data_IF_879692832656
#
_entry.id   IF_879692832656
#
_cell.length_a   1.000
_cell.length_b   1.000
_cell.length_c   1.000
_cell.angle_alpha   90.00
_cell.angle_beta   90.00
_cell.angle_gamma   90.00
#
_symmetry.space_group_name_H-M   'P 1'
#
loop_
_entity.id
_entity.type
_entity.pdbx_description
1 polymer ?
2 non-polymer ?
3 non-polymer ?
4 non-polymer ?
5 water ?
#
# COMPACT_ATOMS: atom_id res chain seq x y z
N UNK A 14 3.58 31.12 5.13
CA UNK A 14 4.61 31.04 6.17
C UNK A 14 5.42 32.33 6.20
N UNK A 15 5.71 32.81 7.41
CA UNK A 15 6.50 34.02 7.60
C UNK A 15 7.96 33.77 7.25
N UNK A 16 8.68 34.85 6.94
CA UNK A 16 10.09 34.69 6.60
C UNK A 16 10.91 34.29 7.81
N UNK A 17 10.53 34.76 9.00
CA UNK A 17 11.20 34.30 10.21
C UNK A 17 11.07 32.80 10.39
N UNK A 18 9.89 32.25 10.10
CA UNK A 18 9.69 30.81 10.24
C UNK A 18 10.50 30.05 9.20
N UNK A 19 10.52 30.53 7.96
CA UNK A 19 11.30 29.87 6.92
C UNK A 19 12.78 29.87 7.28
N UNK A 20 13.27 31.00 7.78
CA UNK A 20 14.68 31.05 8.20
C UNK A 20 14.94 30.12 9.37
N UNK A 21 13.95 29.92 10.25
CA UNK A 21 14.11 28.96 11.34
C UNK A 21 14.22 27.53 10.80
N UNK A 22 13.43 27.20 9.78
CA UNK A 22 13.55 25.89 9.14
C UNK A 22 14.93 25.73 8.52
N UNK A 23 15.41 26.75 7.81
CA UNK A 23 16.72 26.68 7.18
C UNK A 23 17.82 26.51 8.21
N UNK A 24 17.65 27.09 9.41
CA UNK A 24 18.66 26.93 10.46
C UNK A 24 18.80 25.48 10.90
N UNK A 25 17.75 24.67 10.73
CA UNK A 25 17.81 23.29 11.18
C UNK A 25 18.42 22.39 10.11
N UNK A 26 17.91 22.47 8.87
CA UNK A 26 18.25 21.48 7.86
C UNK A 26 19.24 21.99 6.82
N UNK A 27 19.48 23.30 6.77
CA UNK A 27 20.34 23.86 5.74
C UNK A 27 19.55 24.51 4.62
N UNK A 28 20.04 25.65 4.14
CA UNK A 28 19.37 26.39 3.08
C UNK A 28 18.95 25.54 1.88
N UNK A 29 19.80 24.66 1.32
CA UNK A 29 19.35 23.88 0.15
C UNK A 29 18.18 22.96 0.44
N UNK A 30 17.91 22.62 1.70
CA UNK A 30 16.93 21.61 2.03
C UNK A 30 15.59 22.21 2.47
N UNK A 31 15.37 23.50 2.22
CA UNK A 31 14.08 24.16 2.43
C UNK A 31 13.71 24.85 1.12
N UNK A 32 12.48 24.64 0.67
CA UNK A 32 12.01 25.30 -0.54
C UNK A 32 10.59 25.81 -0.35
N UNK A 33 10.37 27.07 -0.74
CA UNK A 33 9.03 27.64 -0.86
C UNK A 33 8.66 27.89 -2.32
N UNK A 34 9.42 27.34 -3.26
CA UNK A 34 9.15 27.56 -4.68
C UNK A 34 7.86 26.84 -5.10
N UNK A 35 7.06 27.53 -5.91
CA UNK A 35 5.74 27.02 -6.26
C UNK A 35 5.82 25.66 -6.95
N UNK A 36 6.78 25.49 -7.87
CA UNK A 36 6.90 24.22 -8.58
C UNK A 36 7.27 23.09 -7.64
N UNK A 37 8.21 23.33 -6.73
CA UNK A 37 8.62 22.30 -5.78
C UNK A 37 7.45 21.93 -4.87
N UNK A 38 6.71 22.93 -4.39
CA UNK A 38 5.55 22.64 -3.54
C UNK A 38 4.47 21.89 -4.33
N UNK A 39 4.22 22.29 -5.57
CA UNK A 39 3.20 21.59 -6.36
C UNK A 39 3.56 20.13 -6.58
N UNK A 40 4.84 19.82 -6.79
CA UNK A 40 5.22 18.42 -6.96
C UNK A 40 5.05 17.61 -5.69
N UNK A 41 5.01 18.26 -4.53
CA UNK A 41 4.80 17.58 -3.25
C UNK A 41 3.38 17.76 -2.71
N UNK A 42 2.46 18.25 -3.53
CA UNK A 42 1.08 18.45 -3.11
C UNK A 42 0.11 17.37 -3.56
N UNK A 43 0.60 16.29 -4.17
CA UNK A 43 -0.25 15.24 -4.67
C UNK A 43 0.50 13.92 -4.60
N UNK A 44 -0.24 12.83 -4.69
CA UNK A 44 0.37 11.51 -4.88
C UNK A 44 -0.08 10.97 -6.23
N UNK A 45 -0.21 9.66 -6.36
CA UNK A 45 -0.64 9.10 -7.63
C UNK A 45 -2.16 9.03 -7.76
N UNK A 46 -2.90 9.48 -6.75
CA UNK A 46 -4.36 9.44 -6.79
C UNK A 46 -4.91 10.61 -7.59
N UNK A 47 -6.22 10.54 -7.84
CA UNK A 47 -6.97 11.59 -8.51
C UNK A 47 -7.27 12.76 -7.58
N UNK A 48 -6.94 12.68 -6.30
CA UNK A 48 -7.23 13.78 -5.37
C UNK A 48 -6.48 15.03 -5.81
N UNK A 49 -7.19 16.16 -5.75
CA UNK A 49 -6.66 17.39 -6.32
C UNK A 49 -5.40 17.83 -5.59
N UNK A 50 -4.40 18.27 -6.37
CA UNK A 50 -3.14 18.72 -5.78
C UNK A 50 -3.40 19.89 -4.84
N UNK A 51 -2.86 19.79 -3.63
CA UNK A 51 -2.98 20.84 -2.62
C UNK A 51 -1.58 21.12 -2.10
N UNK A 52 -0.92 22.14 -2.63
CA UNK A 52 0.50 22.33 -2.36
C UNK A 52 0.76 22.73 -0.93
N UNK A 53 1.76 22.14 -0.28
CA UNK A 53 2.20 22.65 1.02
C UNK A 53 2.78 24.06 0.87
N UNK A 54 2.93 24.73 2.01
CA UNK A 54 3.53 26.06 2.00
C UNK A 54 5.05 26.00 1.86
N UNK A 55 5.66 24.89 2.25
CA UNK A 55 7.09 24.68 2.08
C UNK A 55 7.36 23.19 2.02
N UNK A 56 8.51 22.83 1.45
CA UNK A 56 9.01 21.46 1.47
C UNK A 56 10.37 21.47 2.16
N UNK A 57 10.57 20.54 3.09
CA UNK A 57 11.77 20.47 3.89
C UNK A 57 12.32 19.04 3.82
N UNK A 58 13.65 18.91 3.63
CA UNK A 58 14.34 17.63 3.59
C UNK A 58 15.27 17.51 4.78
N UNK A 59 14.85 16.94 5.91
CA UNK A 59 15.79 16.74 7.01
C UNK A 59 16.82 15.68 6.69
N UNK A 60 18.02 15.88 7.22
CA UNK A 60 19.16 15.02 6.92
C UNK A 60 19.42 13.94 7.96
N UNK A 61 18.82 14.05 9.15
CA UNK A 61 18.97 13.06 10.20
C UNK A 61 17.80 13.23 11.17
N UNK A 62 17.69 12.29 12.11
CA UNK A 62 16.53 12.26 13.00
C UNK A 62 16.50 13.47 13.91
N UNK A 63 17.66 13.96 14.36
CA UNK A 63 17.69 15.18 15.16
C UNK A 63 17.03 16.33 14.42
N UNK A 64 17.27 16.43 13.11
CA UNK A 64 16.65 17.48 12.31
C UNK A 64 15.15 17.25 12.14
N UNK A 65 14.72 15.99 12.00
CA UNK A 65 13.29 15.71 11.93
C UNK A 65 12.61 16.19 13.21
N UNK A 66 13.20 15.83 14.36
CA UNK A 66 12.65 16.23 15.65
C UNK A 66 12.55 17.74 15.75
N UNK A 67 13.62 18.45 15.35
CA UNK A 67 13.63 19.90 15.50
C UNK A 67 12.71 20.57 14.49
N UNK A 68 12.53 20.00 13.31
CA UNK A 68 11.55 20.55 12.37
C UNK A 68 10.13 20.33 12.90
N UNK A 69 9.85 19.13 13.42
CA UNK A 69 8.53 18.87 13.98
C UNK A 69 8.23 19.82 15.13
N UNK A 70 9.19 19.99 16.05
CA UNK A 70 8.97 20.87 17.19
C UNK A 70 8.70 22.30 16.75
N UNK A 71 9.48 22.78 15.78
CA UNK A 71 9.27 24.12 15.22
C UNK A 71 7.85 24.28 14.67
N UNK A 72 7.43 23.34 13.82
CA UNK A 72 6.10 23.42 13.22
C UNK A 72 5.02 23.32 14.27
N UNK A 73 5.13 22.33 15.16
CA UNK A 73 4.08 22.05 16.12
C UNK A 73 3.83 23.24 17.03
N UNK A 74 4.90 23.80 17.58
CA UNK A 74 4.74 24.91 18.52
C UNK A 74 4.34 26.21 17.83
N UNK A 75 4.51 26.31 16.52
CA UNK A 75 4.04 27.48 15.77
C UNK A 75 2.66 27.29 15.17
N UNK A 76 2.02 26.14 15.38
CA UNK A 76 0.71 25.92 14.79
C UNK A 76 0.73 25.67 13.31
N UNK A 77 1.81 25.10 12.80
CA UNK A 77 2.00 24.86 11.36
C UNK A 77 1.79 23.37 11.10
N UNK A 78 0.86 22.98 10.21
CA UNK A 78 0.67 21.56 9.94
C UNK A 78 1.92 20.90 9.37
N UNK A 79 2.03 19.60 9.64
CA UNK A 79 3.15 18.77 9.19
C UNK A 79 2.60 17.68 8.29
N UNK A 80 3.18 17.54 7.09
CA UNK A 80 2.78 16.45 6.21
C UNK A 80 3.99 15.56 5.92
N UNK A 81 4.08 14.36 6.49
CA UNK A 81 5.17 13.45 6.12
C UNK A 81 5.03 13.03 4.67
N UNK A 82 6.17 12.90 4.00
CA UNK A 82 6.19 12.59 2.58
C UNK A 82 7.30 11.57 2.34
N UNK A 83 6.94 10.42 1.79
CA UNK A 83 7.94 9.44 1.45
C UNK A 83 8.28 9.52 -0.03
N UNK A 84 7.78 8.56 -0.80
CA UNK A 84 7.94 8.57 -2.25
C UNK A 84 6.70 9.05 -3.02
N UNK A 85 5.64 9.43 -2.31
CA UNK A 85 4.49 10.01 -2.98
C UNK A 85 3.72 9.08 -3.90
N UNK A 86 3.79 7.77 -3.66
CA UNK A 86 3.06 6.81 -4.47
C UNK A 86 1.71 6.41 -3.87
N UNK A 87 1.30 7.03 -2.78
CA UNK A 87 0.01 6.71 -2.20
C UNK A 87 -1.14 6.96 -3.17
N UNK A 88 -2.28 6.36 -2.89
CA UNK A 88 -3.42 6.51 -3.79
C UNK A 88 -4.67 7.04 -3.07
N UNK A 89 -4.52 7.62 -1.87
CA UNK A 89 -5.66 8.24 -1.21
C UNK A 89 -5.42 9.69 -0.80
N UNK A 90 -4.46 10.35 -1.43
CA UNK A 90 -4.24 11.76 -1.12
C UNK A 90 -3.63 12.02 0.24
N UNK A 91 -2.90 11.04 0.79
CA UNK A 91 -2.31 11.22 2.11
C UNK A 91 -1.41 12.44 2.21
N UNK A 92 -0.69 12.77 1.14
CA UNK A 92 0.26 13.88 1.17
C UNK A 92 -0.36 15.21 0.75
N UNK A 93 -1.63 15.23 0.37
CA UNK A 93 -2.27 16.47 -0.03
C UNK A 93 -2.34 17.42 1.15
N UNK A 94 -1.84 18.65 0.97
CA UNK A 94 -1.75 19.60 2.08
C UNK A 94 -3.05 20.39 2.18
N UNK A 95 -4.09 19.71 2.68
CA UNK A 95 -5.43 20.28 2.70
C UNK A 95 -5.52 21.52 3.57
N UNK A 96 -4.60 21.69 4.51
CA UNK A 96 -4.55 22.89 5.34
C UNK A 96 -3.18 23.58 5.24
N UNK A 97 -2.49 23.38 4.11
CA UNK A 97 -1.17 23.94 3.94
C UNK A 97 -0.17 23.32 4.91
N UNK A 98 0.89 24.08 5.19
CA UNK A 98 1.88 23.68 6.17
C UNK A 98 3.18 23.23 5.53
N UNK A 99 3.94 22.46 6.30
CA UNK A 99 5.28 22.03 5.90
C UNK A 99 5.24 20.56 5.52
N UNK A 100 5.59 20.29 4.26
CA UNK A 100 5.81 18.93 3.76
C UNK A 100 7.23 18.50 4.13
N UNK A 101 7.36 17.40 4.87
CA UNK A 101 8.65 16.87 5.28
C UNK A 101 8.97 15.68 4.36
N UNK A 102 9.81 15.91 3.36
CA UNK A 102 10.30 14.84 2.50
C UNK A 102 11.43 14.11 3.23
N UNK A 103 11.23 12.83 3.52
CA UNK A 103 12.11 12.08 4.39
C UNK A 103 13.17 11.27 3.64
N UNK A 104 13.24 11.40 2.31
CA UNK A 104 14.00 10.42 1.54
C UNK A 104 15.50 10.65 1.51
N UNK A 105 16.00 11.78 2.02
CA UNK A 105 17.45 11.91 2.12
C UNK A 105 18.03 11.06 3.24
N UNK A 106 17.21 10.59 4.17
CA UNK A 106 17.64 9.62 5.17
C UNK A 106 17.43 8.26 4.52
N UNK A 107 18.48 7.70 3.93
CA UNK A 107 18.34 6.58 3.01
C UNK A 107 19.25 5.41 3.33
N UNK A 108 19.64 5.24 4.58
CA UNK A 108 20.61 4.21 4.93
C UNK A 108 19.94 2.95 5.48
N UNK A 109 20.51 1.81 5.13
CA UNK A 109 20.18 0.52 5.74
C UNK A 109 21.17 0.28 6.87
N UNK A 110 20.67 -0.10 8.05
CA UNK A 110 21.54 -0.37 9.19
C UNK A 110 21.07 -1.62 9.92
N UNK A 111 21.89 -2.04 10.87
CA UNK A 111 21.56 -3.12 11.79
C UNK A 111 21.09 -4.36 11.04
N UNK A 112 21.72 -4.64 9.90
CA UNK A 112 21.39 -5.86 9.17
C UNK A 112 21.82 -7.04 10.01
N UNK A 113 20.85 -7.86 10.42
CA UNK A 113 21.06 -9.01 11.29
C UNK A 113 20.55 -10.23 10.54
N UNK A 114 21.38 -10.77 9.64
CA UNK A 114 20.92 -11.91 8.83
C UNK A 114 20.63 -13.12 9.69
N UNK A 115 21.40 -13.35 10.76
CA UNK A 115 21.19 -14.50 11.63
C UNK A 115 19.88 -14.41 12.41
N UNK A 116 19.35 -13.21 12.61
CA UNK A 116 18.07 -12.97 13.27
C UNK A 116 16.93 -12.71 12.30
N UNK A 117 17.21 -12.64 11.00
CA UNK A 117 16.21 -12.30 9.99
C UNK A 117 15.64 -10.89 10.20
N UNK A 118 16.52 -9.90 10.38
CA UNK A 118 16.01 -8.56 10.63
C UNK A 118 16.93 -7.49 10.06
N UNK A 119 16.37 -6.30 9.83
CA UNK A 119 17.11 -5.17 9.28
C UNK A 119 16.38 -3.89 9.66
N UNK A 120 17.11 -2.79 9.72
CA UNK A 120 16.55 -1.46 9.99
C UNK A 120 16.78 -0.58 8.76
N UNK A 121 15.72 0.09 8.30
CA UNK A 121 15.80 0.95 7.11
C UNK A 121 15.27 2.34 7.43
N UNK A 122 15.92 3.35 6.87
CA UNK A 122 15.47 4.74 6.91
C UNK A 122 14.50 5.02 5.78
N UNK A 123 13.79 6.16 5.80
CA UNK A 123 12.69 6.36 4.84
C UNK A 123 13.10 6.40 3.37
N UNK A 124 14.34 6.75 3.05
CA UNK A 124 14.74 6.78 1.65
C UNK A 124 14.98 5.41 1.01
N UNK A 125 14.95 4.35 1.81
CA UNK A 125 15.18 3.00 1.31
C UNK A 125 13.89 2.45 0.73
N UNK A 126 13.93 2.05 -0.54
CA UNK A 126 12.81 1.36 -1.16
C UNK A 126 12.99 -0.16 -1.03
N UNK A 127 11.91 -0.88 -1.31
CA UNK A 127 12.01 -2.35 -1.34
C UNK A 127 13.07 -2.81 -2.33
N UNK A 128 13.12 -2.19 -3.51
CA UNK A 128 14.12 -2.60 -4.50
C UNK A 128 15.53 -2.35 -3.99
N UNK A 129 15.76 -1.20 -3.35
CA UNK A 129 17.07 -0.93 -2.77
C UNK A 129 17.44 -1.96 -1.71
N UNK A 130 16.48 -2.31 -0.84
CA UNK A 130 16.79 -3.28 0.22
C UNK A 130 17.11 -4.65 -0.37
N UNK A 131 16.29 -5.10 -1.33
CA UNK A 131 16.52 -6.43 -1.87
C UNK A 131 17.79 -6.49 -2.72
N UNK A 132 18.13 -5.40 -3.41
CA UNK A 132 19.44 -5.31 -4.05
C UNK A 132 20.56 -5.43 -3.02
N UNK A 133 20.43 -4.72 -1.91
CA UNK A 133 21.42 -4.84 -0.84
C UNK A 133 21.53 -6.28 -0.34
N UNK A 134 20.45 -7.02 -0.34
CA UNK A 134 20.44 -8.36 0.20
C UNK A 134 20.77 -9.50 -0.80
N UNK A 135 21.11 -9.13 -2.01
CA UNK A 135 21.40 -10.16 -3.00
C UNK A 135 22.57 -10.96 -2.50
N UNK A 136 22.47 -12.27 -2.62
CA UNK A 136 23.52 -13.19 -2.12
C UNK A 136 23.54 -13.41 -0.61
N UNK A 137 22.52 -12.93 0.10
CA UNK A 137 22.42 -13.20 1.51
C UNK A 137 21.55 -14.39 1.74
N UNK A 138 20.81 -14.79 0.74
CA UNK A 138 19.80 -15.80 0.95
C UNK A 138 18.53 -15.28 1.59
N UNK A 139 18.42 -13.98 1.81
CA UNK A 139 17.28 -13.36 2.45
C UNK A 139 16.65 -12.34 1.52
N UNK A 140 15.37 -12.03 1.75
CA UNK A 140 14.70 -11.01 0.98
C UNK A 140 13.58 -10.41 1.80
N UNK A 141 13.10 -9.24 1.36
CA UNK A 141 11.91 -8.65 1.98
C UNK A 141 10.72 -8.84 1.06
N UNK A 142 9.65 -9.50 1.50
CA UNK A 142 8.61 -9.94 0.56
C UNK A 142 7.49 -8.96 0.24
N UNK A 143 7.15 -8.01 1.12
CA UNK A 143 5.96 -7.21 0.89
C UNK A 143 6.19 -6.29 -0.31
N UNK A 144 5.39 -6.48 -1.38
CA UNK A 144 5.70 -5.94 -2.70
C UNK A 144 4.56 -5.14 -3.31
N UNK A 145 4.36 -3.89 -2.87
CA UNK A 145 3.52 -2.97 -3.65
C UNK A 145 4.08 -2.81 -5.05
N UNK A 146 3.20 -2.54 -6.01
CA UNK A 146 3.64 -2.37 -7.37
C UNK A 146 4.59 -1.20 -7.56
N UNK A 147 4.47 -0.18 -6.71
CA UNK A 147 5.27 1.03 -6.84
C UNK A 147 6.61 0.87 -6.14
N UNK A 148 7.57 1.69 -6.57
CA UNK A 148 8.90 1.78 -5.96
C UNK A 148 8.82 2.65 -4.71
N UNK A 149 8.19 2.10 -3.67
CA UNK A 149 7.77 2.91 -2.53
C UNK A 149 8.78 2.83 -1.38
N UNK A 150 8.84 3.92 -0.62
CA UNK A 150 9.55 3.96 0.65
C UNK A 150 9.02 2.90 1.61
N UNK A 151 9.95 2.12 2.20
CA UNK A 151 9.52 1.08 3.14
C UNK A 151 8.91 1.68 4.40
N UNK A 152 9.38 2.85 4.84
CA UNK A 152 8.73 3.51 5.96
C UNK A 152 7.36 4.06 5.57
N UNK A 153 7.20 4.50 4.32
CA UNK A 153 5.88 4.87 3.84
C UNK A 153 4.96 3.67 3.82
N UNK A 154 5.49 2.51 3.42
CA UNK A 154 4.74 1.26 3.47
C UNK A 154 4.31 0.91 4.90
N UNK A 155 5.19 1.12 5.88
CA UNK A 155 4.76 0.95 7.27
C UNK A 155 3.68 1.96 7.63
N UNK A 156 3.81 3.20 7.15
CA UNK A 156 2.82 4.23 7.50
C UNK A 156 1.44 3.91 6.93
N UNK A 157 1.36 3.34 5.73
CA UNK A 157 0.05 3.05 5.15
C UNK A 157 -0.48 1.67 5.50
N UNK A 158 0.33 0.80 6.11
CA UNK A 158 -0.08 -0.58 6.32
C UNK A 158 -0.15 -1.40 5.05
N UNK A 159 0.83 -1.24 4.16
CA UNK A 159 0.76 -1.82 2.82
C UNK A 159 0.78 -3.34 2.83
N UNK A 160 0.31 -3.93 1.75
CA UNK A 160 0.55 -5.34 1.48
C UNK A 160 1.00 -5.49 0.02
N UNK A 161 0.72 -6.62 -0.59
CA UNK A 161 1.13 -6.83 -1.97
C UNK A 161 0.85 -8.25 -2.40
N UNK A 162 1.37 -8.63 -3.56
CA UNK A 162 1.08 -9.95 -4.10
C UNK A 162 1.61 -11.07 -3.22
N UNK A 163 2.74 -10.84 -2.54
CA UNK A 163 3.35 -11.88 -1.71
C UNK A 163 2.70 -12.02 -0.33
N UNK A 164 1.75 -11.14 0.03
CA UNK A 164 1.26 -11.11 1.42
C UNK A 164 0.48 -12.37 1.77
N UNK A 165 -0.18 -12.99 0.79
CA UNK A 165 -0.99 -14.18 1.08
C UNK A 165 -0.14 -15.27 1.74
N UNK A 166 1.14 -15.32 1.43
CA UNK A 166 2.04 -16.28 2.07
C UNK A 166 2.95 -15.66 3.11
N UNK A 167 3.48 -14.45 2.86
CA UNK A 167 4.53 -13.90 3.70
C UNK A 167 4.04 -12.77 4.61
N UNK A 168 2.78 -12.39 4.54
CA UNK A 168 2.22 -11.39 5.44
C UNK A 168 2.29 -9.97 4.90
N UNK A 169 1.58 -9.07 5.58
CA UNK A 169 1.54 -7.65 5.28
C UNK A 169 2.65 -6.91 6.02
N UNK A 170 2.69 -5.58 5.86
CA UNK A 170 3.59 -4.77 6.69
C UNK A 170 3.31 -4.99 8.17
N UNK A 171 2.04 -5.11 8.55
CA UNK A 171 1.71 -5.33 9.95
C UNK A 171 2.35 -6.62 10.47
N UNK A 172 2.41 -7.65 9.61
CA UNK A 172 3.02 -8.90 10.02
C UNK A 172 4.54 -8.82 10.08
N UNK A 173 5.14 -7.90 9.32
CA UNK A 173 6.58 -7.89 9.11
C UNK A 173 7.27 -6.65 9.67
N UNK A 174 6.57 -5.78 10.38
CA UNK A 174 7.20 -4.64 11.06
C UNK A 174 7.40 -5.02 12.51
N UNK A 175 8.65 -5.06 12.96
CA UNK A 175 9.03 -5.53 14.29
C UNK A 175 9.22 -4.38 15.27
N UNK A 176 9.50 -3.19 14.78
CA UNK A 176 9.84 -2.03 15.60
C UNK A 176 9.76 -0.82 14.69
N UNK A 177 9.50 0.34 15.28
CA UNK A 177 9.43 1.59 14.52
C UNK A 177 10.11 2.68 15.34
N UNK A 178 10.87 3.53 14.67
CA UNK A 178 11.39 4.76 15.25
C UNK A 178 10.48 5.89 14.78
N UNK A 179 9.87 6.59 15.73
CA UNK A 179 8.85 7.59 15.41
C UNK A 179 9.19 8.91 16.08
N UNK A 180 9.23 9.98 15.30
CA UNK A 180 9.27 11.33 15.85
C UNK A 180 7.83 11.75 16.08
N UNK A 181 7.46 11.92 17.34
CA UNK A 181 6.11 12.32 17.69
C UNK A 181 5.87 13.78 17.26
N UNK A 182 4.60 14.19 17.16
CA UNK A 182 4.32 15.53 16.60
C UNK A 182 5.06 16.68 17.28
N UNK A 183 5.28 16.62 18.60
CA UNK A 183 6.00 17.71 19.26
C UNK A 183 7.51 17.50 19.25
N UNK A 184 8.02 16.47 18.57
CA UNK A 184 9.44 16.28 18.41
C UNK A 184 10.06 15.19 19.26
N UNK A 185 9.32 14.63 20.22
CA UNK A 185 9.88 13.56 21.05
C UNK A 185 10.16 12.33 20.19
N UNK A 186 11.19 11.58 20.58
CA UNK A 186 11.60 10.40 19.83
C UNK A 186 11.12 9.14 20.56
N UNK A 187 10.31 8.33 19.87
CA UNK A 187 9.77 7.09 20.40
C UNK A 187 10.29 5.92 19.59
N UNK A 188 10.81 4.89 20.27
CA UNK A 188 11.05 3.60 19.64
C UNK A 188 9.96 2.67 20.15
N UNK A 189 9.03 2.30 19.27
CA UNK A 189 7.75 1.75 19.72
C UNK A 189 7.94 0.48 20.54
N UNK A 190 8.91 -0.36 20.18
CA UNK A 190 9.21 -1.56 20.94
C UNK A 190 10.50 -1.44 21.76
N UNK A 191 11.08 -0.24 21.85
CA UNK A 191 12.31 -0.04 22.58
C UNK A 191 13.50 0.11 21.65
N UNK A 192 14.45 0.98 22.01
CA UNK A 192 15.55 1.30 21.09
C UNK A 192 16.41 0.07 20.85
N UNK A 193 16.58 -0.29 19.58
CA UNK A 193 17.46 -1.37 19.20
C UNK A 193 16.87 -2.76 19.35
N UNK A 194 15.62 -2.89 19.77
CA UNK A 194 15.06 -4.20 20.07
C UNK A 194 14.52 -4.87 18.81
N UNK A 195 14.65 -6.19 18.78
CA UNK A 195 14.07 -6.98 17.71
C UNK A 195 13.94 -8.40 18.22
N UNK A 196 12.78 -9.01 17.96
CA UNK A 196 12.47 -10.32 18.53
C UNK A 196 11.27 -10.87 17.79
N UNK A 197 10.94 -12.14 18.06
CA UNK A 197 9.83 -12.77 17.36
C UNK A 197 8.48 -12.48 17.99
N UNK A 198 8.42 -12.25 19.29
CA UNK A 198 7.14 -12.04 19.95
C UNK A 198 7.39 -11.35 21.28
N UNK A 199 6.36 -10.64 21.77
CA UNK A 199 6.44 -9.99 23.06
C UNK A 199 5.04 -9.74 23.61
N UNK A 200 4.90 -9.85 24.94
CA UNK A 200 3.73 -9.41 25.67
C UNK A 200 4.03 -8.25 26.60
N UNK A 201 5.13 -7.53 26.37
CA UNK A 201 5.60 -6.50 27.31
C UNK A 201 4.83 -5.20 27.12
N UNK A 202 3.89 -4.93 28.02
CA UNK A 202 3.15 -3.68 27.95
C UNK A 202 2.17 -3.69 26.79
N UNK A 203 1.73 -2.51 26.37
CA UNK A 203 0.84 -2.41 25.21
C UNK A 203 1.66 -2.33 23.94
N UNK A 204 1.19 -3.01 22.90
CA UNK A 204 1.93 -3.09 21.64
C UNK A 204 1.80 -1.76 20.91
N UNK A 205 2.84 -0.93 21.01
CA UNK A 205 2.81 0.38 20.37
C UNK A 205 3.14 0.31 18.89
N UNK A 206 3.90 -0.71 18.47
CA UNK A 206 4.28 -0.81 17.07
C UNK A 206 3.06 -0.89 16.16
N UNK A 207 2.08 -1.71 16.53
CA UNK A 207 0.91 -1.90 15.67
C UNK A 207 0.05 -0.66 15.56
N UNK A 208 0.08 0.20 16.58
CA UNK A 208 -0.64 1.47 16.53
C UNK A 208 -0.12 2.37 15.41
N UNK A 209 1.19 2.39 15.21
CA UNK A 209 1.75 3.31 14.23
C UNK A 209 1.79 2.74 12.81
N UNK A 210 1.78 1.41 12.67
CA UNK A 210 1.56 0.84 11.34
C UNK A 210 0.16 1.18 10.87
N UNK A 211 0.04 1.74 9.68
CA UNK A 211 -1.27 2.15 9.18
C UNK A 211 -1.78 3.44 9.76
N UNK A 212 -0.92 4.28 10.33
CA UNK A 212 -1.34 5.57 10.88
C UNK A 212 -1.24 6.71 9.87
N UNK A 213 -0.60 6.47 8.70
CA UNK A 213 -0.63 7.37 7.55
C UNK A 213 -0.07 8.75 7.84
N UNK A 214 0.85 8.87 8.80
CA UNK A 214 1.43 10.15 9.11
C UNK A 214 0.58 11.07 9.96
N UNK A 215 -0.50 10.57 10.55
CA UNK A 215 -1.34 11.36 11.43
C UNK A 215 -1.00 11.19 12.91
N UNK A 216 -0.10 10.26 13.25
CA UNK A 216 0.29 10.07 14.64
C UNK A 216 1.76 10.37 14.91
N UNK A 217 2.55 10.62 13.88
CA UNK A 217 3.97 10.83 14.04
C UNK A 217 4.70 10.49 12.75
N UNK A 218 6.00 10.76 12.76
CA UNK A 218 6.86 10.62 11.59
C UNK A 218 7.75 9.39 11.79
N UNK A 219 7.61 8.40 10.92
CA UNK A 219 8.41 7.18 11.02
C UNK A 219 9.78 7.48 10.40
N UNK A 220 10.83 7.47 11.24
CA UNK A 220 12.17 7.73 10.75
C UNK A 220 13.01 6.47 10.61
N UNK A 221 12.57 5.33 11.14
CA UNK A 221 13.16 4.06 10.73
C UNK A 221 12.14 2.95 10.97
N UNK A 222 12.29 1.86 10.22
CA UNK A 222 11.46 0.68 10.41
C UNK A 222 12.37 -0.54 10.57
N UNK A 223 12.08 -1.36 11.56
CA UNK A 223 12.75 -2.65 11.72
C UNK A 223 11.88 -3.72 11.07
N UNK A 224 12.44 -4.40 10.07
CA UNK A 224 11.67 -5.29 9.22
C UNK A 224 12.08 -6.74 9.43
N UNK A 225 11.10 -7.64 9.37
CA UNK A 225 11.37 -9.07 9.31
C UNK A 225 11.81 -9.46 7.90
N UNK A 226 12.94 -10.16 7.80
CA UNK A 226 13.40 -10.73 6.55
C UNK A 226 13.03 -12.21 6.47
N UNK A 227 12.97 -12.72 5.24
CA UNK A 227 12.55 -14.09 4.99
C UNK A 227 13.60 -14.80 4.15
N UNK A 228 13.71 -16.12 4.29
CA UNK A 228 14.63 -16.86 3.43
C UNK A 228 14.13 -16.92 2.01
N UNK A 229 15.05 -16.80 1.06
CA UNK A 229 14.69 -16.95 -0.34
C UNK A 229 14.15 -18.35 -0.58
N UNK A 230 13.12 -18.51 -1.43
CA UNK A 230 12.57 -19.85 -1.66
C UNK A 230 13.60 -20.76 -2.30
N UNK A 231 13.53 -22.04 -1.94
CA UNK A 231 14.42 -23.03 -2.54
C UNK A 231 14.24 -23.07 -4.05
N UNK A 232 12.99 -23.13 -4.51
CA UNK A 232 12.69 -23.13 -5.93
C UNK A 232 11.38 -22.38 -6.13
N UNK A 233 11.22 -21.83 -7.34
CA UNK A 233 10.05 -21.04 -7.67
C UNK A 233 9.49 -21.47 -9.01
N UNK A 234 8.15 -21.51 -9.09
CA UNK A 234 7.46 -21.73 -10.35
C UNK A 234 6.28 -20.76 -10.41
N UNK A 235 6.16 -20.05 -11.53
CA UNK A 235 5.06 -19.13 -11.77
C UNK A 235 4.26 -19.59 -12.97
N UNK A 236 2.99 -19.19 -13.03
CA UNK A 236 2.13 -19.61 -14.13
C UNK A 236 0.92 -18.70 -14.21
N UNK A 237 0.26 -18.75 -15.36
CA UNK A 237 -1.03 -18.10 -15.55
C UNK A 237 -2.07 -19.14 -15.90
N UNK A 238 -3.32 -18.86 -15.54
CA UNK A 238 -4.42 -19.78 -15.79
C UNK A 238 -5.64 -18.96 -16.20
N UNK A 239 -6.14 -19.21 -17.41
CA UNK A 239 -7.27 -18.47 -17.96
C UNK A 239 -8.57 -19.20 -17.66
N UNK A 240 -9.62 -18.45 -17.39
CA UNK A 240 -10.89 -19.01 -16.98
C UNK A 240 -12.02 -18.54 -17.88
N UNK A 241 -13.13 -19.29 -17.95
CA UNK A 241 -14.27 -18.84 -18.75
C UNK A 241 -15.00 -17.64 -18.17
N UNK A 242 -14.89 -17.38 -16.87
CA UNK A 242 -15.70 -16.36 -16.23
C UNK A 242 -14.99 -15.87 -14.98
N UNK A 243 -15.41 -14.70 -14.51
CA UNK A 243 -14.96 -14.21 -13.20
C UNK A 243 -15.34 -15.21 -12.11
N UNK A 244 -16.59 -15.68 -12.15
CA UNK A 244 -17.08 -16.67 -11.18
C UNK A 244 -16.12 -17.84 -11.07
N UNK A 245 -15.69 -18.38 -12.21
CA UNK A 245 -14.83 -19.57 -12.19
C UNK A 245 -13.47 -19.27 -11.58
N UNK A 246 -12.91 -18.08 -11.87
CA UNK A 246 -11.60 -17.75 -11.35
C UNK A 246 -11.64 -17.55 -9.83
N UNK A 247 -12.71 -16.91 -9.33
CA UNK A 247 -12.78 -16.62 -7.90
C UNK A 247 -13.18 -17.85 -7.11
N UNK A 248 -14.04 -18.70 -7.67
CA UNK A 248 -14.33 -19.99 -7.04
C UNK A 248 -13.06 -20.82 -6.89
N UNK A 249 -12.23 -20.85 -7.94
CA UNK A 249 -10.96 -21.56 -7.85
C UNK A 249 -10.10 -20.98 -6.73
N UNK A 250 -10.04 -19.66 -6.65
CA UNK A 250 -9.25 -19.01 -5.60
C UNK A 250 -9.72 -19.45 -4.22
N UNK A 251 -11.02 -19.32 -3.94
CA UNK A 251 -11.56 -19.70 -2.64
C UNK A 251 -11.25 -21.16 -2.32
N UNK A 252 -11.41 -22.04 -3.32
CA UNK A 252 -11.19 -23.46 -3.08
C UNK A 252 -9.71 -23.79 -2.87
N UNK A 253 -8.81 -23.05 -3.53
CA UNK A 253 -7.38 -23.22 -3.27
C UNK A 253 -7.06 -22.85 -1.82
N UNK A 254 -7.63 -21.75 -1.34
CA UNK A 254 -7.39 -21.31 0.03
C UNK A 254 -8.00 -22.29 1.04
N UNK A 255 -9.21 -22.78 0.78
CA UNK A 255 -9.84 -23.69 1.72
C UNK A 255 -9.16 -25.06 1.71
N UNK A 256 -8.49 -25.43 0.62
CA UNK A 256 -7.67 -26.62 0.60
C UNK A 256 -6.29 -26.40 1.22
N UNK A 257 -6.01 -25.18 1.70
CA UNK A 257 -4.78 -24.85 2.43
C UNK A 257 -3.52 -25.03 1.59
N UNK A 258 -3.63 -24.85 0.28
CA UNK A 258 -2.43 -24.84 -0.58
C UNK A 258 -1.63 -23.58 -0.25
N UNK A 259 -0.38 -23.71 0.18
CA UNK A 259 0.40 -22.52 0.58
C UNK A 259 0.97 -21.75 -0.61
N UNK A 260 0.06 -21.28 -1.48
CA UNK A 260 0.48 -20.54 -2.66
C UNK A 260 1.27 -19.31 -2.23
N UNK A 261 2.29 -18.97 -3.01
CA UNK A 261 3.10 -17.79 -2.71
C UNK A 261 2.44 -16.52 -3.22
N UNK A 262 1.78 -16.61 -4.38
CA UNK A 262 1.08 -15.50 -5.01
C UNK A 262 -0.16 -16.05 -5.68
N UNK A 263 -1.29 -15.35 -5.54
CA UNK A 263 -2.47 -15.69 -6.32
C UNK A 263 -3.22 -14.40 -6.64
N UNK A 264 -3.01 -13.92 -7.86
CA UNK A 264 -3.46 -12.60 -8.30
C UNK A 264 -4.54 -12.75 -9.36
N UNK A 265 -5.61 -11.99 -9.22
CA UNK A 265 -6.70 -12.01 -10.19
C UNK A 265 -6.63 -10.80 -11.12
N UNK A 266 -6.90 -11.04 -12.41
CA UNK A 266 -7.09 -10.00 -13.41
C UNK A 266 -8.35 -10.35 -14.19
N UNK A 267 -9.26 -9.40 -14.34
CA UNK A 267 -10.39 -9.70 -15.23
C UNK A 267 -9.94 -9.51 -16.67
N UNK A 268 -10.85 -9.77 -17.62
CA UNK A 268 -10.48 -9.68 -19.02
C UNK A 268 -10.03 -8.26 -19.40
N UNK A 269 -10.70 -7.24 -18.85
CA UNK A 269 -10.30 -5.86 -19.13
C UNK A 269 -8.88 -5.60 -18.64
N UNK A 270 -8.59 -5.99 -17.39
CA UNK A 270 -7.24 -5.85 -16.85
C UNK A 270 -6.22 -6.63 -17.67
N UNK A 271 -6.55 -7.88 -18.03
CA UNK A 271 -5.61 -8.67 -18.82
C UNK A 271 -5.29 -7.99 -20.14
N UNK A 272 -6.32 -7.50 -20.83
CA UNK A 272 -6.10 -6.82 -22.09
C UNK A 272 -5.26 -5.55 -21.89
N UNK A 273 -5.55 -4.79 -20.84
CA UNK A 273 -4.76 -3.59 -20.57
C UNK A 273 -3.31 -3.94 -20.31
N UNK A 274 -3.05 -5.02 -19.56
CA UNK A 274 -1.68 -5.40 -19.26
C UNK A 274 -0.96 -5.90 -20.50
N UNK A 275 -1.66 -6.69 -21.33
CA UNK A 275 -1.11 -7.11 -22.61
C UNK A 275 -0.61 -5.92 -23.42
N UNK A 276 -1.47 -4.90 -23.56
CA UNK A 276 -1.15 -3.73 -24.38
C UNK A 276 -0.05 -2.87 -23.77
N UNK A 277 0.16 -2.96 -22.47
CA UNK A 277 1.10 -2.09 -21.77
C UNK A 277 2.46 -2.75 -21.53
N UNK A 278 2.56 -4.07 -21.69
CA UNK A 278 3.78 -4.78 -21.33
C UNK A 278 4.23 -5.80 -22.39
N UNK A 280 3.15 -8.57 -22.82
CA UNK A 280 2.59 -9.88 -22.57
C UNK A 280 1.54 -10.17 -23.64
N UNK A 281 1.24 -11.45 -23.84
CA UNK A 281 0.25 -11.84 -24.84
C UNK A 281 -0.62 -12.97 -24.30
N UNK A 282 -1.14 -12.78 -23.08
CA UNK A 282 -2.01 -13.79 -22.50
C UNK A 282 -3.38 -13.75 -23.16
N UNK A 283 -4.09 -14.89 -23.19
CA UNK A 283 -5.48 -14.87 -23.66
C UNK A 283 -6.30 -13.84 -22.88
N UNK A 284 -7.14 -13.10 -23.61
CA UNK A 284 -7.94 -12.05 -22.99
C UNK A 284 -9.13 -12.73 -22.32
N UNK A 285 -9.02 -12.91 -21.01
CA UNK A 285 -9.97 -13.67 -20.21
C UNK A 285 -9.67 -13.39 -18.74
N UNK A 286 -10.64 -13.61 -17.85
CA UNK A 286 -10.33 -13.56 -16.42
C UNK A 286 -9.25 -14.58 -16.09
N UNK A 287 -8.18 -14.11 -15.43
CA UNK A 287 -6.94 -14.86 -15.33
C UNK A 287 -6.43 -14.82 -13.90
N UNK A 288 -5.80 -15.91 -13.48
CA UNK A 288 -5.03 -15.95 -12.25
C UNK A 288 -3.54 -15.99 -12.60
N UNK A 289 -2.76 -15.09 -12.00
CA UNK A 289 -1.31 -15.21 -11.97
C UNK A 289 -0.94 -15.95 -10.69
N UNK A 290 -0.19 -17.04 -10.81
CA UNK A 290 0.13 -17.87 -9.66
C UNK A 290 1.63 -18.01 -9.51
N UNK A 291 2.07 -18.18 -8.26
CA UNK A 291 3.47 -18.50 -8.00
C UNK A 291 3.55 -19.44 -6.81
N UNK A 292 4.47 -20.39 -6.89
CA UNK A 292 4.64 -21.42 -5.88
C UNK A 292 6.10 -21.43 -5.43
N UNK A 293 6.31 -21.61 -4.13
CA UNK A 293 7.64 -21.69 -3.54
C UNK A 293 7.80 -23.03 -2.82
N UNK A 294 8.98 -23.61 -2.91
CA UNK A 294 9.29 -24.83 -2.19
C UNK A 294 10.43 -25.58 -2.85
N UNK A 295 10.61 -26.82 -2.41
CA UNK A 295 11.47 -27.75 -3.12
C UNK A 295 10.74 -28.30 -4.33
N UNK A 296 11.46 -29.05 -5.18
CA UNK A 296 10.84 -29.59 -6.39
C UNK A 296 9.68 -30.52 -6.04
N UNK A 297 9.92 -31.46 -5.13
CA UNK A 297 8.85 -32.33 -4.67
C UNK A 297 7.69 -31.53 -4.08
N UNK A 298 8.02 -30.50 -3.30
CA UNK A 298 6.98 -29.73 -2.66
C UNK A 298 6.20 -28.91 -3.69
N UNK A 299 6.90 -28.35 -4.69
CA UNK A 299 6.26 -27.66 -5.81
C UNK A 299 5.36 -28.60 -6.60
N UNK A 300 5.86 -29.80 -6.93
CA UNK A 300 5.07 -30.75 -7.70
C UNK A 300 3.78 -31.09 -6.98
N UNK A 301 3.85 -31.26 -5.66
CA UNK A 301 2.65 -31.54 -4.88
C UNK A 301 1.67 -30.37 -4.93
N UNK A 302 2.17 -29.16 -4.70
CA UNK A 302 1.30 -27.97 -4.75
C UNK A 302 0.69 -27.80 -6.14
N UNK A 303 1.49 -28.01 -7.18
CA UNK A 303 1.00 -27.84 -8.55
C UNK A 303 -0.14 -28.81 -8.87
N UNK A 304 0.02 -30.08 -8.49
CA UNK A 304 -1.02 -31.06 -8.77
C UNK A 304 -2.32 -30.71 -8.07
N UNK A 305 -2.26 -30.29 -6.81
CA UNK A 305 -3.49 -29.97 -6.08
C UNK A 305 -4.12 -28.69 -6.60
N UNK A 306 -3.31 -27.72 -7.01
CA UNK A 306 -3.86 -26.47 -7.54
C UNK A 306 -4.41 -26.64 -8.94
N UNK A 307 -3.74 -27.42 -9.79
CA UNK A 307 -4.28 -27.66 -11.13
C UNK A 307 -5.59 -28.43 -11.06
N UNK A 308 -5.70 -29.39 -10.14
CA UNK A 308 -6.95 -30.12 -9.98
C UNK A 308 -8.10 -29.17 -9.68
N UNK A 309 -7.89 -28.20 -8.79
CA UNK A 309 -8.96 -27.28 -8.42
C UNK A 309 -9.30 -26.36 -9.58
N UNK A 310 -8.29 -25.81 -10.26
CA UNK A 310 -8.58 -24.89 -11.36
C UNK A 310 -9.28 -25.61 -12.51
N UNK A 311 -8.89 -26.86 -12.78
CA UNK A 311 -9.56 -27.62 -13.84
C UNK A 311 -11.03 -27.84 -13.51
N UNK A 312 -11.34 -28.10 -12.23
CA UNK A 312 -12.73 -28.27 -11.81
C UNK A 312 -13.58 -27.08 -12.20
N UNK A 313 -13.00 -25.89 -12.26
CA UNK A 313 -13.71 -24.66 -12.58
C UNK A 313 -13.42 -24.16 -13.99
N UNK A 314 -12.94 -25.04 -14.87
CA UNK A 314 -12.73 -24.67 -16.26
C UNK A 314 -11.48 -23.90 -16.56
N UNK A 315 -10.49 -23.94 -15.67
CA UNK A 315 -9.25 -23.24 -15.93
C UNK A 315 -8.41 -23.95 -16.97
N UNK A 316 -7.67 -23.15 -17.74
CA UNK A 316 -6.76 -23.70 -18.73
C UNK A 316 -5.61 -24.46 -18.06
N UNK A 317 -4.92 -25.27 -18.86
CA UNK A 317 -3.64 -25.79 -18.42
C UNK A 317 -2.71 -24.62 -18.12
N UNK A 318 -1.89 -24.77 -17.08
CA UNK A 318 -1.03 -23.68 -16.63
C UNK A 318 -0.05 -23.29 -17.73
N UNK A 319 -0.02 -21.99 -18.04
CA UNK A 319 0.97 -21.42 -18.95
C UNK A 319 2.18 -21.02 -18.11
N UNK A 320 3.24 -21.81 -18.19
CA UNK A 320 4.36 -21.67 -17.27
C UNK A 320 5.22 -20.46 -17.60
N UNK A 321 5.91 -19.96 -16.58
CA UNK A 321 6.79 -18.81 -16.73
C UNK A 321 8.08 -19.00 -15.93
N UNK A 324 13.54 -17.31 -15.12
CA UNK A 324 13.50 -16.07 -14.35
C UNK A 324 13.14 -14.91 -15.27
N UNK A 325 13.58 -15.01 -16.52
CA UNK A 325 13.34 -13.98 -17.51
C UNK A 325 11.84 -13.79 -17.74
N UNK A 326 11.13 -14.89 -18.01
CA UNK A 326 9.67 -14.84 -18.11
C UNK A 326 9.01 -14.47 -16.79
N UNK A 327 9.48 -15.02 -15.67
CA UNK A 327 8.82 -14.74 -14.40
C UNK A 327 8.86 -13.25 -14.07
N UNK A 328 10.02 -12.60 -14.30
CA UNK A 328 10.15 -11.20 -13.95
C UNK A 328 9.24 -10.32 -14.81
N UNK A 329 9.10 -10.63 -16.10
CA UNK A 329 8.22 -9.81 -16.92
C UNK A 329 6.75 -10.04 -16.58
N UNK A 330 6.41 -11.24 -16.11
CA UNK A 330 5.05 -11.49 -15.63
C UNK A 330 4.69 -10.57 -14.48
N UNK A 331 5.51 -10.57 -13.44
CA UNK A 331 5.19 -9.79 -12.25
C UNK A 331 5.46 -8.31 -12.44
N UNK A 332 6.37 -7.94 -13.35
CA UNK A 332 6.53 -6.54 -13.69
C UNK A 332 5.26 -6.00 -14.34
N UNK A 333 4.63 -6.80 -15.22
CA UNK A 333 3.37 -6.38 -15.81
C UNK A 333 2.28 -6.25 -14.76
N UNK A 334 2.19 -7.22 -13.84
CA UNK A 334 1.22 -7.14 -12.75
C UNK A 334 1.45 -5.88 -11.92
N UNK A 335 2.71 -5.65 -11.51
CA UNK A 335 3.02 -4.50 -10.67
C UNK A 335 2.69 -3.18 -11.35
N UNK A 336 2.63 -3.16 -12.69
CA UNK A 336 2.32 -1.95 -13.44
C UNK A 336 0.87 -1.90 -13.90
N UNK A 337 0.00 -2.74 -13.34
CA UNK A 337 -1.41 -2.77 -13.73
C UNK A 337 -2.06 -1.40 -13.58
N UNK A 338 -1.70 -0.66 -12.54
CA UNK A 338 -2.22 0.70 -12.36
C UNK A 338 -1.95 1.55 -13.59
N UNK A 339 -0.73 1.50 -14.10
CA UNK A 339 -0.38 2.32 -15.26
C UNK A 339 -0.92 1.71 -16.55
N UNK A 340 -1.06 0.38 -16.60
CA UNK A 340 -1.71 -0.24 -17.75
C UNK A 340 -3.16 0.22 -17.86
N UNK A 341 -3.87 0.31 -16.73
CA UNK A 341 -5.25 0.77 -16.75
C UNK A 341 -5.33 2.23 -17.18
N UNK A 342 -4.45 3.07 -16.64
CA UNK A 342 -4.46 4.48 -17.01
C UNK A 342 -4.22 4.67 -18.51
N UNK A 343 -3.38 3.82 -19.09
CA UNK A 343 -3.05 3.91 -20.51
C UNK A 343 -4.23 3.56 -21.41
N UNK A 344 -5.30 2.97 -20.87
CA UNK A 344 -6.49 2.73 -21.67
C UNK A 344 -7.13 4.03 -22.14
N UNK A 345 -6.97 5.09 -21.35
CA UNK A 345 -7.57 6.40 -21.66
C UNK A 345 -6.55 7.48 -21.33
N UNK A 346 -5.60 7.73 -22.23
CA UNK A 346 -4.53 8.68 -21.93
C UNK A 346 -5.08 10.04 -21.51
N UNK A 347 -4.41 10.65 -20.53
CA UNK A 347 -4.88 11.89 -19.95
C UNK A 347 -5.84 11.73 -18.79
N UNK A 348 -6.34 10.52 -18.55
CA UNK A 348 -7.24 10.34 -17.42
C UNK A 348 -6.44 10.12 -16.13
N UNK A 349 -7.14 10.27 -15.01
CA UNK A 349 -6.63 9.88 -13.71
C UNK A 349 -7.42 8.64 -13.26
N UNK A 350 -7.08 8.11 -12.08
CA UNK A 350 -7.74 6.89 -11.65
C UNK A 350 -7.96 6.91 -10.14
N UNK A 351 -9.00 6.19 -9.72
CA UNK A 351 -9.28 5.89 -8.33
C UNK A 351 -9.34 4.38 -8.17
N UNK A 352 -8.63 3.86 -7.17
CA UNK A 352 -8.66 2.45 -6.86
C UNK A 352 -9.52 2.20 -5.62
N UNK A 353 -10.43 1.23 -5.72
CA UNK A 353 -11.07 0.67 -4.55
C UNK A 353 -10.16 -0.43 -3.98
N UNK A 354 -10.53 -0.94 -2.80
CA UNK A 354 -9.58 -1.78 -2.08
C UNK A 354 -10.29 -2.56 -0.97
N UNK A 355 -11.53 -3.01 -1.22
CA UNK A 355 -12.28 -3.70 -0.17
C UNK A 355 -11.63 -5.06 0.11
N UNK A 356 -11.88 -5.56 1.32
CA UNK A 356 -11.42 -6.90 1.67
C UNK A 356 -12.52 -7.55 2.49
N UNK A 357 -12.97 -8.73 2.07
CA UNK A 357 -14.15 -9.38 2.63
C UNK A 357 -13.75 -10.77 3.13
N UNK A 358 -14.58 -11.38 3.99
CA UNK A 358 -14.40 -12.81 4.28
C UNK A 358 -14.35 -13.58 2.97
N UNK A 359 -13.44 -14.54 2.88
CA UNK A 359 -13.13 -15.12 1.57
C UNK A 359 -14.35 -15.81 0.97
N UNK A 360 -15.24 -16.35 1.80
CA UNK A 360 -16.40 -17.04 1.25
C UNK A 360 -17.36 -16.08 0.55
N UNK A 361 -17.29 -14.78 0.87
CA UNK A 361 -18.12 -13.78 0.22
C UNK A 361 -17.43 -13.13 -0.97
N UNK A 362 -16.18 -13.48 -1.24
CA UNK A 362 -15.45 -12.89 -2.36
C UNK A 362 -16.09 -13.19 -3.71
N UNK A 363 -16.58 -14.41 -4.00
CA UNK A 363 -17.24 -14.62 -5.30
C UNK A 363 -18.42 -13.70 -5.54
N UNK A 364 -19.32 -13.55 -4.56
CA UNK A 364 -20.47 -12.66 -4.73
C UNK A 364 -20.03 -11.25 -5.09
N UNK A 365 -19.06 -10.69 -4.35
CA UNK A 365 -18.80 -9.27 -4.52
C UNK A 365 -17.95 -8.97 -5.78
N UNK A 366 -17.01 -9.85 -6.16
CA UNK A 366 -16.35 -9.65 -7.44
C UNK A 366 -17.28 -9.80 -8.62
N UNK A 367 -18.11 -10.84 -8.64
CA UNK A 367 -19.04 -11.00 -9.76
C UNK A 367 -19.99 -9.82 -9.82
N UNK A 368 -20.53 -9.42 -8.68
CA UNK A 368 -21.39 -8.23 -8.62
C UNK A 368 -20.65 -6.99 -9.08
N UNK A 369 -19.38 -6.83 -8.67
CA UNK A 369 -18.61 -5.68 -9.14
C UNK A 369 -18.41 -5.72 -10.65
N UNK A 370 -18.12 -6.90 -11.20
CA UNK A 370 -17.98 -7.03 -12.65
C UNK A 370 -19.28 -6.64 -13.36
N UNK A 371 -20.42 -7.15 -12.88
CA UNK A 371 -21.70 -6.79 -13.51
C UNK A 371 -21.97 -5.30 -13.38
N UNK A 372 -21.63 -4.70 -12.24
CA UNK A 372 -21.90 -3.28 -12.06
C UNK A 372 -21.01 -2.42 -12.95
N UNK A 373 -19.78 -2.87 -13.20
CA UNK A 373 -18.91 -2.15 -14.14
C UNK A 373 -19.49 -2.24 -15.56
N UNK A 374 -19.86 -3.45 -15.99
CA UNK A 374 -20.47 -3.62 -17.30
C UNK A 374 -21.69 -2.72 -17.46
N UNK A 375 -22.57 -2.72 -16.46
CA UNK A 375 -23.83 -2.00 -16.56
C UNK A 375 -23.67 -0.48 -16.45
N UNK A 376 -22.50 0.03 -16.08
CA UNK A 376 -22.24 1.45 -15.92
C UNK A 376 -21.48 1.93 -17.16
N UNK A 377 -21.42 3.25 -17.33
CA UNK A 377 -20.63 3.81 -18.41
C UNK A 377 -19.15 3.97 -18.06
N UNK A 378 -18.76 3.61 -16.84
CA UNK A 378 -17.40 3.83 -16.41
C UNK A 378 -16.49 2.78 -17.01
N UNK A 379 -15.23 3.15 -17.21
CA UNK A 379 -14.19 2.19 -17.53
C UNK A 379 -13.53 1.74 -16.24
N UNK A 380 -13.62 0.46 -15.96
CA UNK A 380 -12.98 -0.11 -14.78
C UNK A 380 -12.24 -1.38 -15.14
N UNK A 381 -11.07 -1.54 -14.56
CA UNK A 381 -10.33 -2.79 -14.61
C UNK A 381 -10.27 -3.37 -13.20
N UNK A 382 -10.29 -4.68 -13.09
CA UNK A 382 -10.30 -5.38 -11.81
C UNK A 382 -9.01 -6.18 -11.68
N UNK A 383 -8.37 -6.06 -10.51
CA UNK A 383 -7.10 -6.74 -10.27
C UNK A 383 -6.94 -6.86 -8.75
N UNK A 384 -6.23 -7.89 -8.31
CA UNK A 384 -5.68 -7.76 -6.97
C UNK A 384 -5.57 -9.08 -6.22
N UNK A 385 -5.41 -8.91 -4.90
CA UNK A 385 -4.86 -9.90 -4.00
C UNK A 385 -6.00 -10.78 -3.45
N UNK A 386 -6.56 -11.59 -4.34
CA UNK A 386 -7.74 -12.37 -3.99
C UNK A 386 -7.43 -13.46 -2.99
N UNK A 387 -6.16 -13.84 -2.83
CA UNK A 387 -5.79 -14.76 -1.78
C UNK A 387 -6.04 -14.21 -0.39
N UNK A 388 -6.13 -12.88 -0.28
CA UNK A 388 -6.48 -12.19 0.96
C UNK A 388 -7.96 -11.83 1.04
N UNK A 389 -8.77 -12.22 0.06
CA UNK A 389 -10.13 -11.73 0.00
C UNK A 389 -10.23 -10.28 -0.38
N UNK A 390 -9.24 -9.78 -1.11
CA UNK A 390 -9.03 -8.36 -1.37
C UNK A 390 -8.94 -8.16 -2.89
N UNK A 391 -9.43 -7.02 -3.38
CA UNK A 391 -9.26 -6.72 -4.79
C UNK A 391 -9.41 -5.22 -5.02
N UNK A 392 -8.93 -4.79 -6.19
CA UNK A 392 -9.00 -3.39 -6.61
C UNK A 392 -9.88 -3.28 -7.85
N UNK A 393 -10.80 -2.32 -7.82
CA UNK A 393 -11.44 -1.84 -9.03
C UNK A 393 -10.78 -0.52 -9.39
N UNK A 394 -10.10 -0.48 -10.54
CA UNK A 394 -9.40 0.72 -10.98
C UNK A 394 -10.35 1.48 -11.90
N UNK A 395 -10.87 2.60 -11.42
CA UNK A 395 -11.88 3.39 -12.12
C UNK A 395 -11.20 4.62 -12.73
N UNK A 396 -11.36 4.79 -14.04
CA UNK A 396 -10.77 5.94 -14.72
C UNK A 396 -11.70 7.14 -14.69
N UNK A 397 -11.12 8.33 -14.54
CA UNK A 397 -11.86 9.58 -14.55
C UNK A 397 -11.14 10.60 -15.41
N UNK A 398 -11.92 11.30 -16.23
CA UNK A 398 -11.44 12.50 -16.92
C UNK A 398 -11.29 13.62 -15.91
N UNK A 399 -10.10 14.22 -15.76
CA UNK A 399 -9.92 15.28 -14.76
C UNK A 399 -10.84 16.48 -14.96
N UNK A 400 -11.44 16.64 -16.13
CA UNK A 400 -12.29 17.78 -16.42
C UNK A 400 -13.78 17.46 -16.44
N UNK A 401 -14.15 16.18 -16.37
CA UNK A 401 -15.55 15.76 -16.43
C UNK A 401 -16.01 15.54 -15.00
N UNK A 402 -16.60 16.60 -14.42
CA UNK A 402 -17.01 16.54 -13.02
C UNK A 402 -18.16 15.56 -12.80
N UNK A 403 -18.98 15.32 -13.83
CA UNK A 403 -20.04 14.33 -13.70
C UNK A 403 -19.47 12.93 -13.62
N UNK A 404 -18.44 12.62 -14.40
CA UNK A 404 -17.81 11.31 -14.32
C UNK A 404 -17.18 11.09 -12.94
N UNK A 405 -16.57 12.12 -12.36
CA UNK A 405 -15.95 11.93 -11.05
C UNK A 405 -17.02 11.73 -9.98
N UNK A 406 -18.20 12.32 -10.16
CA UNK A 406 -19.30 12.04 -9.23
C UNK A 406 -19.75 10.60 -9.34
N UNK A 407 -19.82 10.05 -10.55
CA UNK A 407 -20.22 8.65 -10.71
C UNK A 407 -19.15 7.69 -10.21
N UNK A 408 -17.87 8.07 -10.30
CA UNK A 408 -16.81 7.20 -9.77
C UNK A 408 -16.82 7.22 -8.25
N UNK A 409 -16.94 8.40 -7.64
CA UNK A 409 -17.30 8.48 -6.22
C UNK A 409 -18.47 7.60 -5.82
N UNK A 410 -19.61 7.77 -6.49
CA UNK A 410 -20.78 6.98 -6.08
C UNK A 410 -20.51 5.49 -6.22
N UNK A 411 -19.81 5.09 -7.28
CA UNK A 411 -19.50 3.67 -7.49
C UNK A 411 -18.58 3.16 -6.38
N UNK A 412 -17.55 3.94 -6.04
CA UNK A 412 -16.57 3.50 -5.06
C UNK A 412 -17.21 3.34 -3.70
N UNK A 413 -18.04 4.29 -3.33
CA UNK A 413 -18.75 4.23 -2.05
C UNK A 413 -19.74 3.10 -1.96
N UNK A 414 -20.47 2.87 -3.05
CA UNK A 414 -21.45 1.79 -3.05
C UNK A 414 -20.76 0.43 -2.91
N UNK A 415 -19.62 0.26 -3.59
CA UNK A 415 -18.85 -0.96 -3.42
C UNK A 415 -18.31 -1.08 -2.00
N UNK A 416 -17.75 0.00 -1.47
CA UNK A 416 -17.32 -0.02 -0.07
C UNK A 416 -18.43 -0.44 0.87
N UNK A 417 -19.62 0.07 0.65
CA UNK A 417 -20.71 -0.23 1.55
C UNK A 417 -21.15 -1.69 1.39
N UNK A 418 -21.13 -2.21 0.17
CA UNK A 418 -21.43 -3.63 -0.01
C UNK A 418 -20.42 -4.49 0.74
N UNK A 419 -19.15 -4.11 0.69
CA UNK A 419 -18.13 -4.85 1.46
C UNK A 419 -18.42 -4.81 2.95
N UNK A 420 -18.81 -3.64 3.47
CA UNK A 420 -19.12 -3.55 4.89
C UNK A 420 -20.33 -4.41 5.24
N UNK A 421 -21.32 -4.47 4.33
CA UNK A 421 -22.49 -5.29 4.58
C UNK A 421 -22.15 -6.77 4.67
N UNK A 422 -21.06 -7.19 4.03
CA UNK A 422 -20.62 -8.57 4.05
C UNK A 422 -19.66 -8.86 5.20
N UNK A 423 -19.51 -7.92 6.14
CA UNK A 423 -18.60 -8.12 7.26
C UNK A 423 -17.15 -7.81 6.98
N UNK A 424 -16.85 -7.13 5.88
CA UNK A 424 -15.49 -6.84 5.48
C UNK A 424 -15.04 -5.45 5.87
N UNK A 425 -13.96 -5.00 5.22
CA UNK A 425 -13.36 -3.70 5.48
C UNK A 425 -13.29 -2.90 4.18
N UNK A 426 -13.33 -1.58 4.31
CA UNK A 426 -13.31 -0.71 3.13
C UNK A 426 -11.92 -0.59 2.52
N UNK A 427 -10.87 -1.00 3.23
CA UNK A 427 -9.52 -0.95 2.66
C UNK A 427 -8.66 -2.05 3.25
N UNK A 428 -8.12 -2.91 2.39
CA UNK A 428 -7.23 -3.95 2.82
C UNK A 428 -5.78 -3.52 2.98
N UNK A 429 -5.35 -2.44 2.30
CA UNK A 429 -3.94 -2.06 2.33
C UNK A 429 -3.67 -0.59 2.00
N UNK A 430 -4.49 0.03 1.14
CA UNK A 430 -4.18 1.39 0.69
C UNK A 430 -4.35 2.45 1.77
N UNK A 431 -5.28 2.25 2.69
CA UNK A 431 -5.55 3.23 3.73
C UNK A 431 -6.77 4.09 3.43
N UNK A 432 -6.94 5.10 4.28
CA UNK A 432 -8.14 5.95 4.28
C UNK A 432 -7.88 7.27 3.58
N UNK A 433 -6.77 7.93 3.93
CA UNK A 433 -6.43 9.22 3.35
C UNK A 433 -7.60 10.19 3.38
N UNK A 434 -7.88 10.79 2.22
CA UNK A 434 -9.01 11.68 2.03
C UNK A 434 -10.25 10.97 1.51
N UNK A 435 -10.10 9.77 0.95
CA UNK A 435 -11.17 9.14 0.20
C UNK A 435 -12.17 8.28 0.96
N UNK A 436 -11.77 7.67 2.08
CA UNK A 436 -12.62 6.68 2.74
C UNK A 436 -13.00 7.10 4.16
N UNK A 437 -13.01 8.40 4.45
CA UNK A 437 -13.22 8.81 5.83
C UNK A 437 -14.65 8.52 6.29
N UNK A 438 -15.63 8.67 5.38
CA UNK A 438 -17.00 8.34 5.74
C UNK A 438 -17.21 6.84 5.90
N UNK A 439 -16.61 6.05 5.01
CA UNK A 439 -16.72 4.59 5.12
C UNK A 439 -16.13 4.09 6.42
N UNK A 440 -15.02 4.69 6.88
CA UNK A 440 -14.42 4.26 8.13
C UNK A 440 -15.38 4.48 9.29
N UNK A 441 -16.05 5.63 9.33
CA UNK A 441 -17.03 5.87 10.39
C UNK A 441 -18.11 4.79 10.38
N UNK A 442 -18.56 4.38 9.19
CA UNK A 442 -19.54 3.30 9.13
C UNK A 442 -18.93 1.97 9.57
N UNK A 443 -17.66 1.74 9.23
CA UNK A 443 -17.00 0.47 9.51
C UNK A 443 -16.90 0.18 11.01
N UNK A 444 -16.48 1.16 11.80
CA UNK A 444 -16.16 0.88 13.21
C UNK A 444 -17.16 1.50 14.19
N UNK A 445 -18.05 2.36 13.72
CA UNK A 445 -19.12 2.86 14.56
C UNK A 445 -18.67 3.94 15.51
N UNK A 446 -19.62 4.51 16.26
CA UNK A 446 -19.29 5.69 17.10
C UNK A 446 -18.23 5.43 18.16
N UNK A 447 -18.23 4.25 18.80
CA UNK A 447 -17.24 4.01 19.84
C UNK A 447 -15.87 3.75 19.22
N UNK A 448 -15.84 3.07 18.07
CA UNK A 448 -14.59 2.92 17.35
C UNK A 448 -14.01 4.25 16.91
N UNK A 449 -14.86 5.13 16.38
CA UNK A 449 -14.39 6.44 15.94
C UNK A 449 -13.85 7.25 17.11
N UNK A 450 -14.61 7.30 18.22
CA UNK A 450 -14.15 8.12 19.34
C UNK A 450 -12.84 7.58 19.92
N UNK A 451 -12.71 6.26 19.99
CA UNK A 451 -11.49 5.66 20.52
C UNK A 451 -10.30 6.02 19.65
N UNK A 452 -10.48 5.90 18.33
CA UNK A 452 -9.46 6.29 17.37
C UNK A 452 -9.10 7.76 17.55
N UNK A 453 -10.11 8.61 17.72
CA UNK A 453 -9.87 10.04 17.88
C UNK A 453 -9.17 10.34 19.21
N UNK A 454 -9.51 9.60 20.26
CA UNK A 454 -8.80 9.82 21.52
C UNK A 454 -7.33 9.46 21.38
N UNK A 455 -7.01 8.45 20.58
CA UNK A 455 -5.61 8.08 20.40
C UNK A 455 -4.89 9.16 19.61
N UNK A 456 -5.53 9.65 18.55
CA UNK A 456 -5.02 10.78 17.78
C UNK A 456 -4.79 12.00 18.66
N UNK A 457 -5.74 12.31 19.56
CA UNK A 457 -5.63 13.51 20.38
C UNK A 457 -4.49 13.41 21.40
N UNK A 458 -4.22 12.22 21.96
CA UNK A 458 -3.14 12.16 22.94
C UNK A 458 -1.79 12.33 22.29
N UNK A 459 -1.60 11.78 21.08
CA UNK A 459 -0.32 11.92 20.41
C UNK A 459 -0.18 13.25 19.68
N UNK A 460 -1.29 13.81 19.21
CA UNK A 460 -1.26 15.07 18.43
C UNK A 460 -2.33 16.00 19.00
N UNK A 461 -2.09 16.57 20.18
CA UNK A 461 -3.13 17.42 20.79
C UNK A 461 -3.56 18.58 19.91
N UNK A 462 -2.64 19.26 19.24
CA UNK A 462 -2.98 20.42 18.44
C UNK A 462 -3.52 20.06 17.05
N UNK A 463 -3.59 18.77 16.71
CA UNK A 463 -4.15 18.37 15.43
C UNK A 463 -3.35 18.81 14.22
N UNK A 464 -2.04 18.91 14.34
CA UNK A 464 -1.18 19.41 13.26
C UNK A 464 -0.47 18.30 12.50
N UNK A 465 -0.62 17.05 12.92
CA UNK A 465 0.04 15.90 12.30
C UNK A 465 -0.81 15.44 11.12
N UNK A 466 -0.51 15.92 9.92
CA UNK A 466 -1.23 15.59 8.70
C UNK A 466 -2.74 15.74 8.86
N UNK A 467 -3.24 16.95 9.10
CA UNK A 467 -4.67 17.11 9.39
C UNK A 467 -5.53 16.79 8.18
N UNK A 468 -6.79 16.45 8.46
CA UNK A 468 -7.75 16.16 7.42
C UNK A 468 -7.70 14.75 6.86
N UNK A 469 -6.89 13.86 7.43
CA UNK A 469 -6.73 12.51 6.91
C UNK A 469 -7.22 11.50 7.94
N UNK A 470 -7.81 10.41 7.44
CA UNK A 470 -8.22 9.24 8.22
C UNK A 470 -9.46 9.53 9.04
N UNK A 471 -9.35 10.45 9.98
CA UNK A 471 -10.47 10.81 10.84
C UNK A 471 -11.05 12.16 10.41
#
# INVERSE_FOLDING_TARGET
WSHPQFEKGSQGGLSQDFVEALKAVVGSPHVSTASAVREQHGHDESMHRCQPPDAVVWPQNVDQVSRVASLCYNQGVPIIPFGTGTGVEGGVCAVQGGVCINLTHMDQITELNTEDFSVVVEPGVTRKALNTHLRDSGLWFPVDPGADASLCGMAATGASGTNAVRYGTMRDNVINLEVVLPDGRLLHTAGRGRHYRKSAAGYNLTGLFVGSEGTLGIITSTTLRLHPAPEATVAATCAFPSVQAAVDSTVQILQAAVPVARIEFLDDVMMDACNRHSKLNCPVAPTLFLEFHGSQQTLAEQLQRTEAITQDNGGSHFSWAKEAEKRNELWAARHNAWYAALALSPGSKAYSTDVCVPISRLPEILVETKEEIKASKLTGAIVGHVGDGNFHCILLVDPDDAEEQRRVKAFAENLGRRALALGGTCTGEHGIGLGKRQLLQEEVGPVGVETMRQLKNTLDPRGLMNPGKVL
#
